data_IF_106822608924
#
_entry.id   IF_106822608924
#
_cell.length_a   1.000
_cell.length_b   1.000
_cell.length_c   1.000
_cell.angle_alpha   90.00
_cell.angle_beta   90.00
_cell.angle_gamma   90.00
#
_symmetry.space_group_name_H-M   'P 1'
#
loop_
_entity.id
_entity.type
_entity.pdbx_description
1 polymer ?
#
# COMPACT_ATOMS: atom_id res chain seq x y z
N UNK A 1 9.15 -6.77 11.70
CA UNK A 1 8.59 -6.44 10.56
C UNK A 1 6.98 -7.42 10.89
N UNK A 2 7.59 -8.76 11.03
CA UNK A 2 6.14 -9.62 11.31
C UNK A 2 5.13 -8.76 11.94
N UNK A 3 5.47 -8.76 13.56
CA UNK A 3 4.32 -7.99 14.54
C UNK A 3 3.67 -6.88 13.88
N UNK A 4 4.39 -5.83 13.19
CA UNK A 4 3.56 -4.87 12.60
C UNK A 4 3.08 -5.03 11.79
N UNK A 5 3.57 -5.82 10.78
CA UNK A 5 2.54 -6.90 9.18
C UNK A 5 0.93 -7.03 9.81
N UNK A 6 1.38 -7.91 10.90
CA UNK A 6 0.01 -8.76 11.38
C UNK A 6 -0.92 -8.00 12.46
N UNK A 7 -0.54 -6.64 12.83
CA UNK A 7 -0.88 -5.57 13.58
C UNK A 7 -1.78 -4.82 12.59
N UNK A 8 -0.90 -4.14 11.17
CA UNK A 8 -1.65 -3.62 10.39
C UNK A 8 -3.12 -4.20 9.38
N UNK A 9 -2.61 -5.52 9.29
CA UNK A 9 -3.69 -6.63 8.49
C UNK A 9 -4.74 -6.56 9.62
N UNK A 10 -5.14 -6.93 10.95
CA UNK A 10 -5.91 -6.96 11.75
C UNK A 10 -6.73 -6.06 11.71
N UNK A 11 -6.07 -4.53 11.86
CA UNK A 11 -7.07 -3.58 11.78
C UNK A 11 -7.84 -3.49 10.39
N UNK A 12 -6.83 -3.92 9.31
CA UNK A 12 -7.22 -3.46 7.78
C UNK A 12 -8.54 -4.46 7.78
N UNK A 13 -8.55 -5.41 8.24
CA UNK A 13 -9.21 -6.41 8.21
C UNK A 13 -10.71 -5.72 8.83
N UNK A 14 -10.58 -5.41 9.93
CA UNK A 14 -12.23 -4.71 10.58
C UNK A 14 -12.67 -3.56 9.87
N UNK A 15 -11.78 -2.74 9.51
CA UNK A 15 -12.46 -1.51 8.84
C UNK A 15 -13.04 -1.64 7.52
N UNK A 16 -12.67 -2.85 7.10
CA UNK A 16 -13.08 -3.31 6.18
C UNK A 16 -14.40 -3.83 6.00
N UNK A 17 -14.97 -4.69 6.64
CA UNK A 17 -15.78 -5.09 7.26
C UNK A 17 -17.03 -3.89 7.33
N UNK A 18 -16.94 -2.85 8.07
CA UNK A 18 -17.54 -1.86 8.46
C UNK A 18 -17.79 -1.05 7.47
N UNK A 19 -17.40 -0.82 6.45
CA UNK A 19 -17.52 -0.14 5.44
C UNK A 19 -18.20 -0.91 4.59
N UNK A 20 -18.71 -2.38 4.72
CA UNK A 20 -19.82 -3.37 3.96
C UNK A 20 -20.95 -3.37 4.51
N UNK A 21 -21.20 -3.26 5.89
CA UNK A 21 -22.01 -3.04 6.74
C UNK A 21 -22.83 -1.55 6.58
N UNK A 22 -21.91 -0.29 6.41
CA UNK A 22 -22.35 0.72 6.57
C UNK A 22 -23.02 0.60 5.30
N UNK A 23 -22.54 0.65 4.06
CA UNK A 23 -22.79 0.93 2.52
C UNK A 23 -24.24 -0.18 2.21
N UNK A 24 -24.23 -1.00 2.86
CA UNK A 24 -25.28 -2.37 2.74
C UNK A 24 -26.61 -1.43 3.41
N UNK A 25 -26.16 -1.00 4.97
CA UNK A 25 -27.44 -0.58 5.61
C UNK A 25 -28.08 0.49 5.33
N UNK A 26 -26.96 1.58 4.80
CA UNK A 26 -27.29 2.82 3.79
C UNK A 26 -28.32 2.98 2.86
N UNK A 27 -28.77 1.41 2.35
CA UNK A 27 -29.60 1.56 1.00
C UNK A 27 -30.75 0.61 1.23
N UNK A 28 -31.92 0.89 0.06
CA UNK A 28 -32.93 -0.23 0.35
C UNK A 28 -32.46 -1.65 -0.05
N UNK A 29 -33.66 -2.78 0.67
CA UNK A 29 -33.72 -3.76 0.42
C UNK A 29 -32.44 -3.88 -1.17
N UNK A 30 -33.65 -3.70 -2.30
CA UNK A 30 -33.54 -3.63 -3.96
C UNK A 30 -32.18 -3.37 -4.34
N UNK A 31 -31.37 -2.25 -3.67
CA UNK A 31 -30.48 -1.79 -4.17
C UNK A 31 -28.86 -2.21 -3.93
N UNK A 32 -29.38 -3.13 -2.73
CA UNK A 32 -28.23 -3.81 -2.31
C UNK A 32 -27.27 -4.66 -3.24
N UNK A 33 -27.25 -4.91 -4.19
CA UNK A 33 -26.34 -5.36 -4.82
C UNK A 33 -25.66 -4.30 -6.14
N UNK A 34 -26.31 -2.84 -6.07
CA UNK A 34 -25.36 -1.63 -6.46
C UNK A 34 -24.72 -1.25 -5.71
N UNK A 35 -25.24 -1.21 -4.51
CA UNK A 35 -24.34 -0.56 -3.36
C UNK A 35 -23.11 -1.25 -3.35
N UNK A 36 -23.03 -2.84 -3.06
CA UNK A 36 -21.94 -3.52 -2.91
C UNK A 36 -21.26 -3.50 -3.70
N UNK A 37 -21.62 -3.11 -4.92
CA UNK A 37 -20.95 -3.13 -6.09
C UNK A 37 -20.18 -2.17 -6.46
N UNK A 38 -20.76 -1.02 -6.27
CA UNK A 38 -20.09 0.50 -6.08
C UNK A 38 -18.98 0.64 -4.87
N UNK A 39 -19.34 0.19 -3.97
CA UNK A 39 -18.29 -0.36 -2.40
C UNK A 39 -16.99 -1.14 -2.61
N UNK A 40 -17.41 -2.08 -3.92
CA UNK A 40 -16.57 -2.96 -4.61
C UNK A 40 -15.57 -1.82 -5.21
N UNK A 41 -16.22 -2.10 -6.88
CA UNK A 41 -15.46 -0.68 -7.27
C UNK A 41 -14.19 0.74 -6.43
N UNK A 42 -15.15 1.45 -5.97
CA UNK A 42 -14.36 2.03 -4.80
C UNK A 42 -13.38 2.04 -4.02
N UNK A 43 -13.62 0.47 -3.48
CA UNK A 43 -12.08 0.11 -3.33
C UNK A 43 -11.39 -0.25 -4.19
N UNK A 44 -11.12 -1.71 -5.46
CA UNK A 44 -10.37 -2.07 -6.04
C UNK A 44 -9.55 -0.11 -6.93
N UNK A 45 -10.45 0.76 -6.98
CA UNK A 45 -9.91 1.66 -7.45
C UNK A 45 -9.11 2.69 -6.54
N UNK A 46 -9.56 2.72 -5.87
CA UNK A 46 -9.14 3.34 -4.49
C UNK A 46 -7.29 2.70 -4.45
N UNK A 47 -7.27 1.34 -4.40
CA UNK A 47 -5.78 0.33 -4.26
C UNK A 47 -5.21 0.52 -5.52
N UNK A 48 -5.74 0.37 -6.27
CA UNK A 48 -4.69 0.50 -7.91
C UNK A 48 -4.13 2.15 -7.75
N UNK A 49 -4.96 3.38 -7.43
CA UNK A 49 -4.47 4.32 -7.52
C UNK A 49 -3.06 4.74 -6.60
N UNK A 50 -3.25 3.84 -5.13
CA UNK A 50 -2.43 4.05 -3.93
C UNK A 50 -1.41 3.39 -4.41
N UNK A 51 -1.88 1.91 -5.36
CA UNK A 51 -0.68 0.99 -5.38
C UNK A 51 0.41 1.85 -6.68
N UNK A 52 0.05 2.90 -7.62
CA UNK A 52 0.64 3.53 -8.87
C UNK A 52 1.49 4.59 -7.71
N UNK A 53 0.84 5.58 -7.23
CA UNK A 53 1.01 6.50 -6.32
C UNK A 53 2.96 6.16 -6.10
N UNK A 54 2.40 5.08 -4.39
CA UNK A 54 3.32 4.46 -3.95
C UNK A 54 5.00 4.05 -4.19
N UNK A 55 4.20 3.25 -5.03
CA UNK A 55 5.42 2.43 -6.16
C UNK A 55 6.34 3.81 -7.04
N UNK A 56 5.64 4.53 -7.40
CA UNK A 56 6.46 5.59 -7.86
C UNK A 56 7.47 6.45 -7.13
N UNK A 57 6.64 6.89 -5.58
CA UNK A 57 7.20 7.79 -4.80
C UNK A 57 8.52 6.63 -4.22
N UNK A 58 8.13 5.46 -4.04
CA UNK A 58 9.31 4.66 -3.68
C UNK A 58 10.76 4.64 -4.79
N UNK A 59 10.64 4.30 -5.91
CA UNK A 59 11.07 4.31 -7.49
C UNK A 59 11.74 5.25 -7.30
N UNK A 60 11.36 6.64 -7.42
CA UNK A 60 11.83 7.88 -7.76
C UNK A 60 12.81 8.34 -6.47
N UNK A 61 12.56 8.67 -5.33
CA UNK A 61 12.99 8.50 -3.86
C UNK A 61 14.46 7.68 -4.19
N UNK A 62 13.90 6.21 -3.79
CA UNK A 62 15.04 4.98 -3.64
C UNK A 62 16.28 5.84 -4.85
N UNK A 63 15.96 6.00 -6.12
CA UNK A 63 16.75 6.66 -7.30
C UNK A 63 17.57 7.43 -7.12
N UNK A 64 16.99 8.55 -6.91
CA UNK A 64 17.43 10.17 -6.90
C UNK A 64 18.38 9.92 -5.75
N UNK A 65 18.20 9.24 -4.41
CA UNK A 65 18.87 8.74 -3.03
C UNK A 65 20.31 8.01 -3.65
N UNK A 66 19.80 7.19 -4.34
CA UNK A 66 20.90 6.02 -4.75
C UNK A 66 21.91 6.28 -5.82
N UNK A 67 21.67 7.51 -6.71
CA UNK A 67 22.75 7.75 -7.33
C UNK A 67 23.40 9.02 -6.90
N UNK A 68 23.08 9.21 -5.32
CA UNK A 68 23.91 10.38 -4.84
C UNK A 68 25.04 9.76 -3.40
N UNK A 69 24.65 8.83 -2.99
CA UNK A 69 24.93 7.98 -1.93
C UNK A 69 25.73 7.35 -2.19
N UNK A 70 25.66 6.28 -3.17
CA UNK A 70 26.52 4.79 -3.79
C UNK A 70 27.61 5.18 -4.63
N UNK A 71 27.73 6.14 -5.16
CA UNK A 71 28.91 6.86 -6.42
C UNK A 71 29.62 7.34 -4.97
N UNK A 72 29.17 8.27 -4.27
CA UNK A 72 29.59 8.84 -3.40
C UNK A 72 30.59 7.96 -2.22
N UNK A 73 30.08 6.97 -1.99
CA UNK A 73 30.79 5.90 -1.02
C UNK A 73 31.89 5.04 -1.86
N UNK A 74 31.37 5.10 -3.34
CA UNK A 74 32.80 4.40 -3.98
C UNK A 74 33.82 5.59 -3.90
N UNK A 75 33.63 6.63 -4.36
CA UNK A 75 34.50 7.37 -4.67
C UNK A 75 35.96 7.82 -3.26
N UNK A 76 34.67 7.82 -2.22
CA UNK A 76 35.66 8.06 -0.66
C UNK A 76 36.65 6.90 -0.74
N UNK A 77 36.38 5.41 -1.23
CA UNK A 77 37.68 4.65 -1.32
C UNK A 77 38.12 4.79 -2.62
N UNK A 78 38.18 5.64 -3.31
CA UNK A 78 39.35 5.90 -4.53
C UNK A 78 39.00 5.15 -5.74
N UNK A 79 37.55 4.82 -6.00
CA UNK A 79 37.17 4.09 -7.31
C UNK A 79 37.17 5.62 -8.07
N UNK A 80 37.01 5.57 -9.27
CA UNK A 80 36.80 6.59 -10.53
C UNK A 80 35.04 6.78 -10.51
N UNK A 81 35.34 7.74 -10.83
CA UNK A 81 33.34 8.12 -11.32
C UNK A 81 32.74 7.77 -11.83
N UNK A 82 33.19 7.22 -13.22
CA UNK A 82 32.58 6.54 -14.45
C UNK A 82 32.62 4.76 -13.74
N UNK A 83 33.35 3.97 -12.84
CA UNK A 83 33.33 3.29 -12.56
C UNK A 83 32.22 3.00 -11.01
N UNK A 84 32.08 3.78 -10.65
CA UNK A 84 31.31 4.30 -9.22
C UNK A 84 29.98 4.21 -10.10
N UNK A 85 29.70 5.07 -11.55
CA UNK A 85 28.45 4.65 -12.02
C UNK A 85 28.28 3.85 -12.24
N UNK A 86 28.67 2.80 -13.01
CA UNK A 86 28.71 1.10 -13.07
C UNK A 86 28.21 0.28 -11.75
N UNK A 87 29.03 0.25 -10.74
CA UNK A 87 28.88 -0.26 -9.96
C UNK A 87 27.11 0.09 -9.17
N UNK A 88 27.10 1.18 -9.59
CA UNK A 88 25.29 1.49 -9.38
C UNK A 88 24.77 1.40 -10.17
N UNK A 89 24.78 0.58 -11.38
CA UNK A 89 23.80 -0.02 -12.03
C UNK A 89 24.09 -1.43 -11.80
N UNK A 90 25.37 -1.74 -11.68
CA UNK A 90 25.81 -3.28 -11.25
C UNK A 90 24.59 -3.59 -9.80
N UNK A 91 24.85 -3.37 -8.56
CA UNK A 91 24.13 -3.29 -7.53
C UNK A 91 22.65 -2.68 -7.73
N UNK A 92 22.28 -1.93 -8.27
CA UNK A 92 20.63 -1.98 -8.23
C UNK A 92 20.07 -2.80 -8.87
N UNK A 93 20.77 -3.68 -10.26
CA UNK A 93 19.96 -4.77 -10.88
C UNK A 93 20.41 -5.51 -10.19
N UNK A 94 21.41 -6.04 -9.45
CA UNK A 94 21.54 -7.52 -8.78
C UNK A 94 22.55 -8.28 -9.23
N UNK A 95 23.23 -7.62 -10.56
CA UNK A 95 24.33 -7.89 -11.48
C UNK A 95 25.77 -8.61 -10.66
N UNK A 96 25.65 -9.59 -9.73
CA UNK A 96 26.87 -9.83 -9.10
C UNK A 96 28.06 -10.53 -10.05
N UNK A 97 27.70 -10.11 -11.82
CA UNK A 97 28.84 -10.62 -12.46
C UNK A 97 29.69 -9.49 -12.84
N UNK A 98 28.79 -8.29 -12.74
CA UNK A 98 28.89 -7.21 -13.53
C UNK A 98 29.34 -6.05 -12.26
N UNK A 99 29.33 -6.90 -10.71
CA UNK A 99 30.51 -5.72 -10.11
C UNK A 99 31.68 -6.11 -10.22
N UNK A 100 32.32 -7.86 -10.45
CA UNK A 100 33.21 -8.51 -10.59
C UNK A 100 34.14 -7.64 -11.60
N UNK A 101 33.49 -7.42 -13.17
CA UNK A 101 34.25 -6.99 -13.96
C UNK A 101 34.77 -5.07 -13.94
N UNK A 102 34.27 -4.38 -13.02
CA UNK A 102 34.68 -3.02 -12.46
C UNK A 102 36.07 -3.08 -11.92
N UNK A 103 36.79 -2.48 -13.15
CA UNK A 103 38.44 -1.90 -12.42
C UNK A 103 38.52 -1.29 -11.44
N UNK A 104 39.51 -2.09 -10.32
CA UNK A 104 39.70 -1.16 -9.20
C UNK A 104 38.47 -1.57 -8.21
N UNK A 105 37.75 -2.67 -8.44
CA UNK A 105 36.56 -2.90 -7.36
C UNK A 105 37.29 -3.57 -6.17
N UNK A 106 36.78 -3.52 -4.96
CA UNK A 106 37.60 -4.10 -3.74
C UNK A 106 36.22 -4.76 -2.71
N UNK A 107 36.55 -5.68 -2.54
CA UNK A 107 35.42 -6.33 -1.22
C UNK A 107 34.67 -4.88 -0.22
N UNK A 108 35.28 -4.46 -0.20
CA UNK A 108 35.66 -2.92 0.74
C UNK A 108 34.41 -1.93 0.09
N UNK A 109 34.90 -1.82 -1.06
CA UNK A 109 33.84 -1.10 -1.96
C UNK A 109 32.37 -1.18 -2.18
N UNK A 110 32.67 -2.68 -2.41
CA UNK A 110 31.07 -3.59 -2.82
C UNK A 110 30.69 -3.39 -1.71
N UNK A 111 31.37 -3.72 -0.31
CA UNK A 111 30.37 -3.71 1.26
C UNK A 111 29.66 -2.10 1.28
N UNK A 112 30.84 -1.23 1.01
CA UNK A 112 30.18 0.39 1.66
C UNK A 112 28.96 0.74 0.53
N UNK A 113 29.21 0.31 -0.86
CA UNK A 113 28.17 0.66 -1.92
C UNK A 113 26.89 -0.34 -1.89
N UNK A 114 26.98 -0.95 -1.48
CA UNK A 114 25.77 -1.70 -0.87
C UNK A 114 24.95 -1.52 0.25
N UNK A 115 25.81 -1.38 1.17
CA UNK A 115 25.41 0.00 2.82
C UNK A 115 24.78 1.21 2.04
N UNK A 116 25.11 1.81 1.44
CA UNK A 116 24.61 3.08 0.84
C UNK A 116 23.36 3.16 0.68
N UNK A 117 23.46 1.71 -0.73
CA UNK A 117 21.95 1.11 -1.61
C UNK A 117 20.96 0.70 -0.21
N UNK A 118 21.01 -0.01 0.78
CA UNK A 118 20.08 -0.56 1.61
C UNK A 118 19.56 1.55 2.77
N UNK A 119 20.26 1.94 2.59
CA UNK A 119 19.99 3.36 3.54
C UNK A 119 19.12 3.81 1.67
N UNK A 120 19.74 3.69 0.93
CA UNK A 120 18.46 4.93 -0.06
C UNK A 120 17.26 3.87 -0.14
N UNK A 121 16.97 2.44 0.01
CA UNK A 121 16.27 2.22 -0.06
C UNK A 121 15.19 2.25 1.34
N UNK A 122 15.60 2.28 2.05
CA UNK A 122 15.32 3.10 3.55
C UNK A 122 14.53 4.03 3.92
N UNK A 123 15.39 4.80 2.99
CA UNK A 123 14.89 6.19 2.65
C UNK A 123 13.74 6.19 2.24
N UNK A 124 13.82 5.39 0.69
CA UNK A 124 12.42 5.53 -0.07
C UNK A 124 11.22 4.83 0.78
N UNK A 125 11.40 3.95 1.43
CA UNK A 125 10.50 3.33 2.28
C UNK A 125 10.13 4.39 3.69
N UNK A 126 10.68 5.03 4.06
CA UNK A 126 10.52 6.09 4.97
C UNK A 126 9.42 7.20 4.33
N UNK A 127 9.85 7.94 2.99
CA UNK A 127 9.40 8.74 2.24
C UNK A 127 7.74 8.14 1.98
N UNK A 128 7.34 6.87 1.62
CA UNK A 128 6.33 6.25 0.85
C UNK A 128 5.61 6.14 2.22
N UNK A 129 6.24 6.02 3.68
CA UNK A 129 5.07 5.98 4.76
C UNK A 129 4.98 7.09 5.10
N UNK A 130 5.20 8.02 5.19
CA UNK A 130 5.13 9.56 5.53
C UNK A 130 3.92 10.27 4.44
N UNK A 131 4.13 9.71 2.84
CA UNK A 131 2.98 10.06 1.81
C UNK A 131 1.52 9.57 2.58
N UNK A 132 1.80 7.86 2.78
CA UNK A 132 0.91 7.01 3.47
C UNK A 132 -0.35 7.79 4.40
N UNK A 133 0.61 8.16 5.53
CA UNK A 133 -0.04 9.17 6.64
C UNK A 133 -0.62 10.16 6.15
N UNK A 134 -0.82 10.77 4.88
CA UNK A 134 -1.90 11.80 4.63
C UNK A 134 -2.96 11.27 4.38
N UNK A 135 -2.90 9.91 3.29
CA UNK A 135 -4.25 9.66 2.88
C UNK A 135 -4.82 9.03 4.20
N UNK A 136 -4.10 8.40 5.05
CA UNK A 136 -4.59 7.54 6.11
C UNK A 136 -5.64 9.21 7.08
N UNK A 137 -4.76 10.12 6.69
CA UNK A 137 -5.75 11.48 7.52
C UNK A 137 -6.78 12.05 6.68
N UNK A 138 -6.85 11.89 5.54
CA UNK A 138 -7.89 12.12 4.67
C UNK A 138 -9.22 11.34 4.96
N UNK A 139 -8.68 9.86 5.56
CA UNK A 139 -9.59 8.66 5.78
C UNK A 139 -10.31 8.66 7.02
N UNK A 140 -9.50 9.57 8.20
CA UNK A 140 -9.81 9.20 9.54
C UNK A 140 -11.07 10.86 9.37
N UNK A 141 -10.74 11.79 8.64
CA UNK A 141 -11.31 12.79 8.29
C UNK A 141 -13.01 12.59 7.91
N UNK A 142 -13.15 11.47 7.20
CA UNK A 142 -13.81 10.82 6.05
C UNK A 142 -14.75 10.37 7.14
N UNK A 143 -14.60 9.16 7.69
CA UNK A 143 -14.62 8.96 8.96
C UNK A 143 -15.71 9.26 10.31
N UNK A 144 -14.93 10.58 10.58
CA UNK A 144 -15.61 11.63 11.54
C UNK A 144 -17.29 12.21 10.82
N UNK A 145 -17.26 12.17 9.69
CA UNK A 145 -18.22 12.55 8.69
C UNK A 145 -19.12 11.52 8.44
N UNK A 146 -19.36 10.31 8.64
CA UNK A 146 -20.07 9.04 8.69
C UNK A 146 -21.29 9.04 9.76
N UNK A 147 -22.02 9.42 9.14
CA UNK A 147 -23.66 9.23 10.17
C UNK A 147 -23.83 8.02 10.27
N UNK A 148 -24.59 8.47 11.96
CA UNK A 148 -24.92 6.69 12.65
C UNK A 148 -25.85 6.48 12.15
N UNK A 149 -25.25 4.45 11.78
CA UNK A 149 -26.22 3.84 11.43
C UNK A 149 -27.08 3.21 12.15
N UNK A 150 -27.06 3.09 13.68
CA UNK A 150 -27.69 2.19 14.54
C UNK A 150 -29.04 2.58 15.08
N UNK A 151 -29.82 3.03 14.35
CA UNK A 151 -31.15 2.95 14.20
C UNK A 151 -31.37 2.21 12.71
N UNK A 152 -30.69 1.56 11.75
CA UNK A 152 -30.77 0.92 10.58
C UNK A 152 -30.67 -0.65 11.54
N UNK A 153 -29.49 -0.76 12.76
CA UNK A 153 -29.29 -2.15 12.88
C UNK A 153 -30.20 -2.57 13.86
N UNK A 154 -31.47 -3.08 13.22
CA UNK A 154 -32.48 -3.67 14.02
C UNK A 154 -33.24 -4.55 13.61
N UNK A 155 -34.19 -5.55 14.48
CA UNK A 155 -34.14 -6.94 14.12
C UNK A 155 -35.33 -6.75 13.27
N UNK A 156 -35.24 -5.67 11.59
CA UNK A 156 -36.37 -5.97 11.03
C UNK A 156 -35.84 -6.76 9.83
N UNK A 157 -36.99 -8.03 9.46
CA UNK A 157 -36.60 -8.50 8.32
C UNK A 157 -37.62 -8.00 6.92
N UNK A 158 -36.75 -7.58 5.87
CA UNK A 158 -37.22 -7.39 5.13
C UNK A 158 -37.66 -8.32 3.90
N UNK A 159 -36.88 -9.76 3.73
CA UNK A 159 -37.74 -10.70 2.61
C UNK A 159 -37.91 -11.99 3.79
N UNK A 160 -38.92 -12.94 3.90
CA UNK A 160 -38.60 -13.70 4.32
C UNK A 160 -38.96 -15.22 3.38
N UNK A 161 -38.77 -15.96 4.03
CA UNK A 161 -38.43 -17.35 2.84
C UNK A 161 -39.78 -18.24 2.28
N UNK A 162 -39.96 -18.37 1.16
CA UNK A 162 -40.91 -18.84 0.51
C UNK A 162 -41.91 -19.80 1.29
N UNK A 163 -41.06 -21.05 2.12
CA UNK A 163 -41.48 -21.68 3.07
C UNK A 163 -42.02 -21.50 3.81
N UNK A 164 -41.54 -19.98 4.60
CA UNK A 164 -42.09 -19.61 6.34
C UNK A 164 -43.08 -19.13 6.36
N UNK A 165 -43.57 -18.95 8.06
CA UNK A 165 -44.81 -18.84 8.07
C UNK A 165 -45.07 -17.29 7.55
N UNK A 166 -44.17 -16.20 7.60
CA UNK A 166 -44.44 -14.73 7.27
C UNK A 166 -44.16 -14.85 5.74
N UNK A 167 -44.06 -15.62 4.96
CA UNK A 167 -44.32 -15.57 3.78
C UNK A 167 -45.00 -14.34 2.78
N UNK A 168 -46.23 -14.57 3.66
CA UNK A 168 -47.41 -13.24 3.39
C UNK A 168 -47.16 -11.91 3.71
N UNK A 169 -45.64 -11.71 4.28
CA UNK A 169 -45.42 -10.32 4.26
C UNK A 169 -44.35 -9.83 3.14
N UNK A 170 -44.02 -10.61 2.64
CA UNK A 170 -43.36 -10.58 1.46
C UNK A 170 -43.89 -9.56 0.20
N UNK A 171 -43.29 -8.42 -0.31
CA UNK A 171 -43.87 -7.16 -1.25
C UNK A 171 -43.51 -7.89 -2.37
N UNK A 172 -42.34 -8.96 -2.48
CA UNK A 172 -42.07 -9.29 -4.07
C UNK A 172 -41.97 -10.79 -3.51
N UNK A 173 -42.49 -11.61 -4.94
CA UNK A 173 -42.49 -13.17 -4.86
C UNK A 173 -41.26 -13.48 -5.93
#
# INVERSE_FOLDING_TARGET
MIAFAFLEQMFFGWAQYESIAFTQLGVKQVDLGISGGLGGVARYAGGSLAQAIYTTILTNTQTTKAMQTVPAAAEALGLGQAEAQQLLQAISTGASSAIKDIPGITDEIVAAASTAYKWAVAHGLKITSLASLAFAGLGLICCLLCENIDAKMNDKTEVFLENDVNREKNVYH
#
